data_IF_561194885829
#
_entry.id   IF_561194885829
#
_cell.length_a   1.000
_cell.length_b   1.000
_cell.length_c   1.000
_cell.angle_alpha   90.00
_cell.angle_beta   90.00
_cell.angle_gamma   90.00
#
_symmetry.space_group_name_H-M   'P 1'
#
loop_
_entity.id
_entity.type
_entity.pdbx_description
1 polymer ?
#
# COMPACT_ATOMS: atom_id res chain seq x y z
N UNK A 1 0.44 -15.14 4.16
CA UNK A 1 0.85 -15.97 5.60
C UNK A 1 -0.17 -16.99 5.64
N UNK A 2 -0.34 -18.00 4.89
CA UNK A 2 -1.17 -19.22 5.17
C UNK A 2 -0.24 -20.52 5.23
N UNK A 3 0.78 -20.31 5.75
CA UNK A 3 1.41 -21.75 6.25
C UNK A 3 1.45 -21.97 7.89
N UNK A 4 1.42 -23.18 8.41
CA UNK A 4 1.46 -23.55 9.32
C UNK A 4 2.66 -22.73 10.66
N UNK A 5 3.62 -22.40 9.67
CA UNK A 5 4.65 -21.34 10.83
C UNK A 5 4.67 -19.73 10.15
N UNK A 6 4.82 -19.38 11.26
CA UNK A 6 4.92 -17.59 11.03
C UNK A 6 6.31 -17.16 10.84
N UNK A 7 6.85 -16.62 9.84
CA UNK A 7 8.33 -16.73 9.95
C UNK A 7 8.19 -14.72 10.50
N UNK A 8 9.89 -14.95 11.00
CA UNK A 8 9.79 -13.18 11.85
C UNK A 8 11.07 -13.04 10.61
N UNK A 9 10.38 -11.45 10.42
CA UNK A 9 11.15 -10.63 9.31
C UNK A 9 11.65 -9.40 9.93
N UNK A 10 12.82 -8.87 9.84
CA UNK A 10 12.70 -7.49 10.41
C UNK A 10 12.44 -6.53 9.17
N UNK A 11 11.14 -5.48 9.67
CA UNK A 11 10.59 -4.34 8.53
C UNK A 11 10.64 -3.38 9.55
N UNK A 12 10.04 -2.13 8.72
CA UNK A 12 9.37 -0.89 8.99
C UNK A 12 8.84 -0.88 10.45
N UNK A 13 7.92 -2.31 10.69
CA UNK A 13 7.21 -2.23 11.94
C UNK A 13 8.35 -2.25 13.37
N UNK A 14 9.40 -3.15 13.37
CA UNK A 14 9.94 -3.75 14.08
C UNK A 14 11.18 -3.03 14.32
N UNK A 15 12.33 -2.53 13.18
CA UNK A 15 12.73 -1.10 13.28
C UNK A 15 12.47 -0.31 13.68
N UNK A 16 11.26 0.39 13.51
CA UNK A 16 10.89 1.59 14.01
C UNK A 16 10.68 1.51 15.60
N UNK A 17 9.64 0.13 16.04
CA UNK A 17 9.44 -0.22 17.15
C UNK A 17 10.91 -0.09 18.37
N UNK A 18 11.66 -0.42 17.65
CA UNK A 18 13.06 -0.78 18.62
C UNK A 18 13.91 1.26 18.49
N UNK A 19 13.10 1.59 17.71
CA UNK A 19 13.30 3.60 17.87
C UNK A 19 12.33 4.22 18.59
N UNK A 20 12.02 3.08 19.56
CA UNK A 20 10.76 3.69 20.37
C UNK A 20 9.29 4.19 19.71
N UNK A 21 9.09 4.14 18.78
CA UNK A 21 7.79 3.90 18.03
C UNK A 21 6.59 3.20 18.64
N UNK A 22 5.68 3.53 18.97
CA UNK A 22 4.23 2.39 18.79
C UNK A 22 4.04 2.66 17.66
N UNK A 23 3.54 1.14 17.58
CA UNK A 23 2.95 0.45 16.20
C UNK A 23 1.90 0.13 16.30
N UNK A 24 0.83 0.60 15.69
CA UNK A 24 -0.12 -0.18 15.47
C UNK A 24 -0.74 -0.24 13.76
N UNK A 25 -1.72 -1.37 14.03
CA UNK A 25 -1.93 -1.62 12.23
C UNK A 25 -3.40 -1.35 12.50
N UNK A 26 -4.28 -1.25 11.69
CA UNK A 26 -6.13 -0.95 11.21
C UNK A 26 -6.44 -1.77 10.13
N UNK A 27 -7.10 -2.47 10.27
CA UNK A 27 -8.06 -3.36 8.88
C UNK A 27 -9.24 -3.56 9.39
N UNK A 28 -9.91 -3.24 8.14
CA UNK A 28 -11.44 -3.21 8.26
C UNK A 28 -11.88 -4.78 8.84
N UNK A 29 -11.39 -5.73 8.13
CA UNK A 29 -12.09 -7.16 8.15
C UNK A 29 -11.64 -7.92 9.83
N UNK A 30 -11.80 -8.86 9.74
CA UNK A 30 -11.37 -9.97 10.71
C UNK A 30 -10.31 -10.21 10.71
N UNK A 31 -9.21 -9.76 11.67
CA UNK A 31 -8.04 -10.43 11.97
C UNK A 31 -7.60 -11.64 11.84
N UNK A 32 -8.58 -12.63 11.64
CA UNK A 32 -7.91 -13.96 11.41
C UNK A 32 -7.55 -14.15 9.70
N UNK A 33 -7.81 -12.93 8.82
CA UNK A 33 -8.22 -13.30 7.60
C UNK A 33 -6.41 -13.64 6.93
N UNK A 34 -6.56 -14.49 6.18
CA UNK A 34 -5.08 -14.62 5.56
C UNK A 34 -3.67 -14.73 7.12
N UNK A 35 -4.20 -15.09 8.33
CA UNK A 35 -3.56 -15.13 9.18
C UNK A 35 -2.72 -13.50 9.54
N UNK A 36 -3.09 -12.86 9.14
CA UNK A 36 -2.70 -11.36 9.70
C UNK A 36 -2.38 -10.76 10.73
N UNK A 37 -2.94 -11.15 11.94
CA UNK A 37 -3.26 -10.59 13.30
C UNK A 37 -1.90 -11.60 13.94
N UNK A 38 -1.80 -12.92 13.73
CA UNK A 38 -0.73 -13.75 14.06
C UNK A 38 0.65 -13.21 13.32
N UNK A 39 0.95 -12.98 12.12
CA UNK A 39 1.43 -12.44 11.39
C UNK A 39 1.99 -11.10 11.53
N UNK A 40 1.74 -10.43 12.34
CA UNK A 40 1.66 -8.54 12.50
C UNK A 40 2.33 -8.75 13.66
N UNK A 41 2.03 -9.03 14.60
CA UNK A 41 1.90 -9.13 16.20
C UNK A 41 3.63 -9.95 16.38
N UNK A 42 3.61 -11.02 15.38
CA UNK A 42 5.04 -11.76 15.71
C UNK A 42 6.02 -10.88 14.58
N UNK A 43 5.87 -9.90 14.05
CA UNK A 43 6.67 -9.02 13.03
C UNK A 43 6.75 -7.48 13.37
N UNK A 44 6.13 -7.30 14.95
CA UNK A 44 6.15 -6.26 15.17
C UNK A 44 5.38 -5.16 15.60
N UNK A 45 4.07 -5.27 14.99
CA UNK A 45 2.87 -4.40 15.84
C UNK A 45 2.88 -4.86 16.86
N UNK A 46 2.66 -3.60 17.65
CA UNK A 46 1.91 -3.88 19.15
C UNK A 46 0.80 -3.59 19.34
N UNK A 47 -0.53 -3.12 18.67
CA UNK A 47 -1.57 -3.25 18.18
C UNK A 47 -2.25 -3.62 17.08
N UNK A 48 -2.91 -4.46 17.02
CA UNK A 48 -4.22 -4.84 15.89
C UNK A 48 -5.07 -4.21 16.26
N UNK A 49 -5.90 -3.43 15.17
CA UNK A 49 -7.19 -2.98 15.34
C UNK A 49 -8.09 -3.61 14.04
N UNK A 50 -9.05 -4.51 14.05
CA UNK A 50 -9.72 -5.27 13.26
C UNK A 50 -11.24 -4.95 13.37
N UNK A 51 -12.04 -5.98 12.56
CA UNK A 51 -13.48 -6.16 12.81
C UNK A 51 -14.44 -6.33 14.26
N UNK A 52 -13.47 -6.97 14.95
CA UNK A 52 -13.71 -7.42 16.15
C UNK A 52 -13.62 -6.57 17.70
N UNK A 53 -13.11 -5.09 16.78
CA UNK A 53 -12.91 -3.93 17.98
C UNK A 53 -13.71 -2.78 18.02
N UNK A 54 -15.12 -3.35 16.19
CA UNK A 54 -15.66 -2.17 15.73
C UNK A 54 -17.14 -2.60 16.41
N UNK A 55 -17.97 -1.43 16.61
CA UNK A 55 -19.29 -1.92 16.51
C UNK A 55 -19.85 -2.83 15.60
N UNK A 56 -20.84 -4.19 16.11
CA UNK A 56 -21.58 -4.84 14.88
C UNK A 56 -22.21 -4.29 13.76
N UNK A 57 -23.12 -3.76 13.77
CA UNK A 57 -23.41 -2.66 13.25
C UNK A 57 -22.48 -1.51 12.08
N UNK A 58 -21.54 -1.31 12.38
CA UNK A 58 -21.23 -0.85 11.40
C UNK A 58 -19.70 -1.76 10.34
N UNK A 59 -20.30 -3.16 10.76
CA UNK A 59 -19.89 -4.19 9.49
C UNK A 59 -20.91 -3.94 8.61
N UNK A 60 -20.47 -4.22 7.48
CA UNK A 60 -21.23 -4.01 5.61
C UNK A 60 -21.49 -4.99 5.05
N UNK A 61 -19.72 -6.43 5.12
CA UNK A 61 -19.96 -7.21 4.35
C UNK A 61 -18.98 -8.32 5.14
N UNK A 62 -18.60 -9.26 4.16
CA UNK A 62 -17.71 -10.39 4.63
C UNK A 62 -16.17 -9.52 4.92
N UNK A 63 -15.92 -8.11 3.96
CA UNK A 63 -14.76 -7.32 4.18
C UNK A 63 -14.68 -6.16 5.55
N UNK A 64 -15.79 -6.48 6.69
CA UNK A 64 -15.83 -5.52 7.30
C UNK A 64 -16.65 -4.41 7.49
N UNK A 65 -16.06 -3.26 7.90
CA UNK A 65 -16.24 -2.00 7.94
C UNK A 65 -15.64 -0.93 6.71
N UNK A 66 -16.34 -0.07 6.57
CA UNK A 66 -16.30 1.28 5.68
C UNK A 66 -14.66 2.17 5.66
N UNK A 67 -14.24 2.62 4.76
CA UNK A 67 -12.92 3.31 5.06
C UNK A 67 -13.04 4.14 5.93
N UNK A 68 -14.41 5.38 5.45
CA UNK A 68 -14.56 6.15 6.48
C UNK A 68 -14.51 5.93 7.74
N UNK A 69 -15.18 5.19 8.19
CA UNK A 69 -14.98 4.54 9.57
C UNK A 69 -13.59 3.78 10.33
N UNK A 70 -12.81 3.21 9.58
CA UNK A 70 -11.11 2.73 9.59
C UNK A 70 -11.08 4.41 9.91
N UNK A 71 -10.89 5.13 8.43
CA UNK A 71 -10.09 6.68 9.06
C UNK A 71 -10.22 7.07 10.39
N UNK A 72 -11.46 7.33 10.70
CA UNK A 72 -12.35 8.11 11.99
C UNK A 72 -11.54 7.25 13.29
N UNK A 73 -11.86 5.95 13.14
CA UNK A 73 -11.40 4.75 14.87
C UNK A 73 -9.83 5.02 14.60
N UNK A 74 -9.25 5.32 13.79
CA UNK A 74 -7.35 5.00 13.58
C UNK A 74 -7.10 6.21 13.96
N UNK A 75 -7.63 7.83 13.49
CA UNK A 75 -7.57 8.84 14.13
C UNK A 75 -7.72 9.15 15.94
N UNK A 76 -9.23 8.25 16.07
CA UNK A 76 -9.59 8.38 17.30
C UNK A 76 -8.42 7.80 18.19
N UNK A 77 -7.91 6.72 17.92
CA UNK A 77 -6.63 6.28 18.34
C UNK A 77 -5.42 7.13 18.52
N UNK A 78 -4.74 7.49 17.04
CA UNK A 78 -3.48 8.22 17.13
C UNK A 78 -3.99 9.92 17.89
N UNK A 79 -4.87 10.15 18.11
CA UNK A 79 -5.14 11.23 19.31
C UNK A 79 -4.74 11.30 20.53
N UNK A 80 -5.10 10.18 20.90
CA UNK A 80 -4.80 9.37 22.27
C UNK A 80 -3.27 9.23 22.25
N UNK A 81 -2.85 8.30 21.61
CA UNK A 81 -1.23 8.37 21.37
C UNK A 81 -0.52 9.33 21.08
N UNK A 82 -1.20 10.52 20.50
CA UNK A 82 -0.10 11.61 20.78
C UNK A 82 0.21 12.61 21.90
N UNK A 83 -0.86 12.36 22.74
CA UNK A 83 -1.30 12.71 24.15
C UNK A 83 0.36 12.14 24.94
N UNK A 84 1.07 10.81 24.41
CA UNK A 84 2.25 10.20 24.74
C UNK A 84 3.40 11.03 24.33
N UNK A 85 4.15 11.02 25.02
CA UNK A 85 5.88 11.58 23.90
C UNK A 85 6.43 10.39 23.33
N UNK A 86 6.03 9.24 22.97
CA UNK A 86 7.05 8.23 22.04
C UNK A 86 5.77 8.35 20.67
N UNK A 87 6.83 8.56 19.58
CA UNK A 87 6.35 8.58 18.41
C UNK A 87 5.62 7.35 17.68
N UNK A 88 4.70 7.40 16.43
CA UNK A 88 4.05 6.11 16.55
C UNK A 88 3.83 5.92 15.06
N UNK A 89 3.86 4.66 14.53
CA UNK A 89 4.23 4.35 13.24
C UNK A 89 2.32 3.82 13.35
N UNK A 90 1.71 4.39 12.31
CA UNK A 90 0.68 3.59 11.87
C UNK A 90 -0.10 3.05 10.57
N UNK A 91 -0.53 1.59 10.43
CA UNK A 91 -0.96 1.62 8.94
C UNK A 91 -2.30 1.21 8.57
N UNK A 92 -2.75 2.01 8.26
CA UNK A 92 -4.06 1.72 7.82
C UNK A 92 -4.59 0.74 6.43
N UNK A 93 -4.82 -0.07 6.50
CA UNK A 93 -5.52 -0.84 5.45
C UNK A 93 -7.11 -1.02 4.97
N UNK A 94 -7.39 0.09 3.86
CA UNK A 94 -9.00 0.20 3.17
C UNK A 94 -9.25 -1.16 2.81
N UNK A 95 -10.60 -1.17 2.41
CA UNK A 95 -11.02 -2.51 1.47
C UNK A 95 -12.29 -2.15 0.37
N UNK A 96 -12.80 -0.45 0.62
CA UNK A 96 -13.65 0.11 -0.02
C UNK A 96 -13.85 -0.46 -1.07
N UNK A 97 -12.42 -0.79 -2.04
CA UNK A 97 -12.38 -0.45 -3.39
C UNK A 97 -12.48 -1.88 -3.70
N UNK A 98 -12.46 -3.13 -3.08
CA UNK A 98 -12.76 -4.41 -3.13
C UNK A 98 -14.75 -4.88 -3.36
N UNK A 99 -14.87 -5.53 -4.25
CA UNK A 99 -15.68 -6.46 -4.17
C UNK A 99 -16.20 -7.81 -2.98
N UNK A 100 -17.45 -7.26 -3.09
CA UNK A 100 -18.48 -6.35 -3.49
C UNK A 100 -18.73 -5.28 -2.92
N UNK A 101 -19.09 -4.14 -3.79
CA UNK A 101 -19.05 -2.60 -3.74
C UNK A 101 -20.08 -2.02 -2.62
N UNK A 102 -19.98 -1.40 -1.30
CA UNK A 102 -21.12 -1.07 -1.31
C UNK A 102 -20.75 0.77 -0.95
N UNK A 103 -21.65 1.35 -1.74
CA UNK A 103 -21.97 2.83 -1.55
C UNK A 103 -22.23 3.21 -0.14
N UNK A 104 -21.83 4.07 0.71
CA UNK A 104 -23.01 4.54 1.82
C UNK A 104 -24.09 5.43 1.02
N UNK A 105 -25.36 5.58 1.86
CA UNK A 105 -26.39 6.15 1.59
C UNK A 105 -26.31 7.81 1.63
N UNK A 106 -25.12 8.29 2.25
CA UNK A 106 -24.74 9.22 2.66
C UNK A 106 -23.48 9.62 1.96
N UNK A 107 -23.06 9.32 1.02
CA UNK A 107 -22.20 9.45 0.36
C UNK A 107 -22.91 9.67 -0.83
N UNK A 108 -22.46 11.00 -1.74
CA UNK A 108 -23.35 11.29 -3.06
C UNK A 108 -22.28 11.38 -4.46
N UNK A 109 -22.08 10.12 -4.58
CA UNK A 109 -21.45 9.61 -5.99
C UNK A 109 -21.73 10.55 -7.19
N UNK A 110 -20.90 11.28 -8.08
CA UNK A 110 -20.96 11.98 -9.27
C UNK A 110 -21.36 10.46 -10.58
N UNK A 111 -20.84 9.81 -10.63
CA UNK A 111 -20.30 8.70 -11.56
C UNK A 111 -21.58 7.92 -11.51
N UNK A 112 -22.14 7.10 -12.61
CA UNK A 112 -23.24 5.99 -13.03
C UNK A 112 -22.73 5.11 -12.39
N UNK A 113 -21.29 4.83 -13.06
CA UNK A 113 -20.91 3.44 -12.42
C UNK A 113 -20.18 3.19 -10.92
N UNK A 114 -20.45 1.84 -10.64
CA UNK A 114 -20.35 1.41 -9.50
C UNK A 114 -19.04 1.65 -9.10
N UNK A 115 -18.24 0.85 -9.67
CA UNK A 115 -17.00 1.01 -9.87
C UNK A 115 -16.02 2.42 -9.75
N UNK A 116 -16.52 3.51 -10.27
CA UNK A 116 -16.49 4.72 -10.21
C UNK A 116 -16.75 5.47 -8.95
N UNK A 117 -18.23 5.16 -8.63
CA UNK A 117 -18.77 5.37 -7.52
C UNK A 117 -17.73 5.18 -6.30
N UNK A 118 -17.20 3.71 -6.14
CA UNK A 118 -16.47 3.07 -5.18
C UNK A 118 -14.67 3.94 -5.26
N UNK A 119 -14.41 4.10 -6.58
CA UNK A 119 -13.25 5.05 -5.76
C UNK A 119 -13.35 6.34 -5.38
N UNK A 120 -14.66 7.55 -5.99
CA UNK A 120 -14.63 8.60 -5.54
C UNK A 120 -14.84 8.41 -4.23
N UNK A 121 -15.86 7.82 -3.61
CA UNK A 121 -15.97 7.53 -2.24
C UNK A 121 -14.63 7.46 -1.33
N UNK A 122 -13.98 5.90 -2.14
CA UNK A 122 -12.38 6.26 -1.14
C UNK A 122 -11.73 7.68 -0.99
N UNK A 123 -11.32 8.03 -2.66
CA UNK A 123 -10.82 9.35 -2.26
C UNK A 123 -11.49 10.49 -1.19
N UNK A 124 -12.82 10.36 -1.01
CA UNK A 124 -13.69 11.10 -0.48
C UNK A 124 -13.06 10.65 1.17
N UNK A 125 -13.41 9.46 1.48
CA UNK A 125 -12.97 9.14 2.64
C UNK A 125 -11.19 9.55 3.12
N UNK A 126 -10.71 9.68 2.12
CA UNK A 126 -9.48 9.76 2.31
C UNK A 126 -9.22 11.34 2.37
N UNK A 127 -9.62 12.03 1.51
CA UNK A 127 -9.64 13.27 2.22
C UNK A 127 -10.46 14.36 3.78
N UNK A 128 -11.34 13.55 3.69
CA UNK A 128 -11.99 13.44 5.41
C UNK A 128 -11.03 13.02 6.33
N UNK A 129 -10.19 12.03 5.96
CA UNK A 129 -8.93 11.75 6.64
C UNK A 129 -8.16 12.69 6.87
N UNK A 130 -7.36 13.21 6.27
CA UNK A 130 -6.38 13.95 5.87
C UNK A 130 -6.94 15.33 6.39
N UNK A 131 -8.14 16.23 5.75
CA UNK A 131 -9.01 17.11 7.06
C UNK A 131 -8.77 17.34 8.26
N UNK A 132 -9.54 16.07 8.65
CA UNK A 132 -9.08 16.12 9.99
C UNK A 132 -8.07 15.62 11.04
N UNK A 133 -6.88 15.30 10.11
CA UNK A 133 -5.61 14.87 10.77
C UNK A 133 -4.60 16.44 10.53
N UNK A 134 -4.93 17.27 9.52
CA UNK A 134 -4.51 18.72 9.97
C UNK A 134 -4.65 19.28 10.53
N UNK A 135 -5.76 19.13 11.35
CA UNK A 135 -6.26 19.43 12.97
C UNK A 135 -5.36 19.39 14.05
N UNK A 136 -4.72 18.53 13.83
CA UNK A 136 -3.89 17.39 15.13
C UNK A 136 -2.26 18.54 15.00
N UNK A 137 -2.25 18.01 16.48
CA UNK A 137 -0.79 19.18 16.84
C UNK A 137 0.33 18.02 16.08
N UNK A 138 0.19 16.81 15.98
CA UNK A 138 0.82 15.81 15.37
C UNK A 138 1.43 15.61 13.91
N UNK A 139 0.08 16.39 12.81
CA UNK A 139 0.48 16.44 11.58
C UNK A 139 1.45 16.81 10.75
N UNK A 140 2.40 18.19 11.18
CA UNK A 140 3.11 18.82 10.71
C UNK A 140 4.69 18.06 10.67
N UNK A 141 4.58 16.83 11.93
CA UNK A 141 5.82 15.92 12.13
C UNK A 141 5.16 14.60 11.64
N UNK A 142 4.59 14.78 10.73
CA UNK A 142 3.78 13.08 10.18
C UNK A 142 4.55 12.93 8.46
N UNK A 143 4.77 12.37 8.53
CA UNK A 143 4.79 11.55 7.15
C UNK A 143 3.99 10.46 6.14
N UNK A 144 3.03 10.87 5.53
CA UNK A 144 1.73 10.07 5.30
C UNK A 144 2.40 9.47 4.01
N UNK A 145 2.16 7.92 4.22
CA UNK A 145 2.46 6.93 2.95
C UNK A 145 1.58 6.61 2.09
N UNK A 146 1.03 6.64 0.74
CA UNK A 146 -0.05 6.82 0.34
C UNK A 146 0.19 5.83 -0.82
N UNK A 147 0.02 4.33 -0.56
CA UNK A 147 0.19 2.96 -1.71
C UNK A 147 -1.12 2.57 -1.75
N UNK A 148 -0.78 1.92 -3.19
CA UNK A 148 -1.55 0.56 -3.38
C UNK A 148 -1.07 -0.41 -3.30
N UNK A 149 -1.64 -1.74 -2.55
CA UNK A 149 -1.05 -3.31 -2.65
C UNK A 149 -1.24 -3.91 -3.81
N UNK A 150 -2.10 -3.03 -4.86
CA UNK A 150 -2.20 -3.73 -6.11
C UNK A 150 -3.12 -2.58 -6.40
N UNK A 151 -3.00 -2.53 -8.42
CA UNK A 151 -3.74 -2.42 -9.35
C UNK A 151 -4.96 -2.88 -9.75
N UNK A 152 -5.85 -2.57 -10.20
CA UNK A 152 -7.19 -3.59 -10.85
C UNK A 152 -7.00 -3.58 -12.71
N UNK A 153 -7.31 -4.99 -12.87
CA UNK A 153 -7.30 -4.65 -14.61
C UNK A 153 -8.46 -3.35 -15.34
N UNK A 154 -7.77 -2.59 -16.10
CA UNK A 154 -8.88 -1.26 -16.69
C UNK A 154 -8.21 -1.91 -18.31
N UNK A 155 -9.76 -1.74 -18.95
CA UNK A 155 -9.62 -2.60 -20.10
C UNK A 155 -9.41 -3.54 -20.97
N UNK A 156 -8.71 -3.75 -21.88
CA UNK A 156 -8.32 -5.14 -22.50
C UNK A 156 -6.38 -5.03 -21.35
N UNK A 157 -6.39 -6.55 -21.62
CA UNK A 157 -4.61 -6.62 -21.11
C UNK A 157 -4.21 -6.62 -22.03
N UNK A 158 -2.39 -5.86 -21.68
CA UNK A 158 -2.14 -5.04 -22.55
C UNK A 158 -0.35 -6.06 -22.83
N UNK A 159 -0.57 -7.06 -21.87
CA UNK A 159 0.43 -8.07 -21.65
C UNK A 159 0.06 -9.28 -20.64
N UNK A 160 0.78 -10.45 -20.55
CA UNK A 160 0.17 -11.47 -19.85
C UNK A 160 0.26 -10.77 -18.26
N UNK A 161 1.14 -9.90 -18.23
CA UNK A 161 1.35 -9.06 -16.69
C UNK A 161 1.00 -7.70 -17.07
N UNK A 162 -0.43 -7.06 -17.39
CA UNK A 162 -0.93 -6.17 -17.03
C UNK A 162 -0.46 -4.86 -16.69
N UNK A 163 -0.50 -3.94 -17.22
CA UNK A 163 0.63 -2.71 -16.44
C UNK A 163 -0.52 -1.79 -15.39
N UNK A 164 -1.72 -2.09 -15.79
CA UNK A 164 -3.08 -1.37 -14.87
C UNK A 164 -3.55 -2.19 -13.64
N UNK A 165 -2.52 -3.86 -13.65
CA UNK A 165 -2.72 -3.93 -12.38
C UNK A 165 -1.74 -4.10 -11.64
N UNK A 166 -0.38 -3.91 -12.17
CA UNK A 166 1.14 -3.96 -11.69
C UNK A 166 1.53 -2.98 -11.46
N UNK A 167 1.14 -1.83 -11.99
CA UNK A 167 1.82 -0.09 -11.21
C UNK A 167 1.03 0.33 -10.69
N UNK A 168 1.39 1.02 -9.70
CA UNK A 168 0.56 1.49 -8.37
C UNK A 168 1.16 2.59 -8.04
N UNK A 169 0.40 3.59 -7.55
CA UNK A 169 0.96 5.05 -7.03
C UNK A 169 1.47 4.46 -5.85
N UNK A 170 2.50 5.53 -5.34
CA UNK A 170 3.63 5.78 -4.04
C UNK A 170 3.82 7.22 -3.85
N UNK A 171 3.35 7.47 -2.86
CA UNK A 171 3.13 8.96 -2.67
C UNK A 171 3.55 9.09 -1.20
N UNK A 172 4.80 10.17 -1.02
CA UNK A 172 5.39 10.64 0.17
C UNK A 172 4.52 12.15 0.18
N UNK A 173 3.59 11.84 1.53
CA UNK A 173 2.82 13.09 1.56
C UNK A 173 3.49 13.62 3.59
N UNK A 174 4.06 14.93 3.29
CA UNK A 174 4.57 15.92 4.58
C UNK A 174 4.81 17.17 4.03
N UNK A 175 3.73 18.33 4.03
CA UNK A 175 3.58 19.50 3.41
C UNK A 175 4.78 20.27 4.38
N UNK A 176 5.03 20.23 5.55
CA UNK A 176 5.55 21.00 6.37
C UNK A 176 7.27 20.65 6.23
N UNK A 177 7.49 19.58 5.60
CA UNK A 177 8.62 18.34 5.91
C UNK A 177 9.24 18.60 4.90
N UNK A 178 8.53 18.31 3.20
CA UNK A 178 9.22 18.07 2.23
C UNK A 178 8.50 19.08 0.70
N UNK A 179 9.07 19.15 -0.38
CA UNK A 179 8.94 19.86 -1.14
C UNK A 179 8.24 18.92 -2.43
N UNK A 180 7.20 19.30 -3.07
CA UNK A 180 6.59 18.55 -4.16
C UNK A 180 7.72 18.72 -5.18
N UNK A 181 7.66 16.97 -5.64
CA UNK A 181 8.56 16.53 -6.34
C UNK A 181 7.96 15.62 -7.31
N UNK A 182 7.42 15.36 -8.36
CA UNK A 182 7.50 13.90 -9.31
C UNK A 182 9.09 13.10 -9.71
N UNK A 183 8.78 11.87 -9.52
CA UNK A 183 10.12 11.25 -9.38
C UNK A 183 9.67 10.51 -10.41
N UNK A 184 10.29 10.54 -11.55
CA UNK A 184 9.38 9.25 -13.09
C UNK A 184 10.82 8.19 -12.71
N UNK A 185 11.24 7.44 -11.33
CA UNK A 185 12.69 6.39 -11.52
C UNK A 185 11.39 5.35 -11.12
N UNK A 186 12.37 3.93 -12.07
CA UNK A 186 11.44 2.61 -11.08
C UNK A 186 11.51 3.14 -9.73
N UNK A 187 10.47 1.91 -8.97
CA UNK A 187 10.39 1.89 -7.73
C UNK A 187 9.23 0.62 -7.39
N UNK A 188 9.33 0.01 -6.89
CA UNK A 188 9.16 -1.17 -5.81
C UNK A 188 8.29 -1.47 -4.80
N UNK A 189 7.19 -1.96 -4.09
CA UNK A 189 6.87 -2.12 -2.67
C UNK A 189 7.89 -2.45 -1.85
N UNK A 190 9.04 -3.35 -1.91
CA UNK A 190 10.07 -3.53 -1.51
C UNK A 190 11.04 -1.90 -1.50
N UNK A 191 10.81 -1.19 -1.97
CA UNK A 191 11.85 0.38 -1.82
C UNK A 191 11.40 1.14 -0.96
N UNK A 192 9.55 1.09 -0.34
CA UNK A 192 8.88 1.80 0.32
C UNK A 192 9.83 1.79 1.72
N UNK A 193 10.15 0.82 2.24
CA UNK A 193 10.22 0.74 3.75
C UNK A 193 12.08 1.36 3.99
N UNK A 194 13.17 1.07 3.09
CA UNK A 194 14.63 2.08 2.87
C UNK A 194 14.29 3.50 2.62
N UNK A 195 13.39 4.13 1.37
CA UNK A 195 12.87 5.13 1.47
C UNK A 195 12.65 6.02 2.68
N UNK A 196 11.28 5.22 3.52
CA UNK A 196 11.53 6.04 4.40
C UNK A 196 12.16 5.98 5.60
N UNK A 197 12.78 5.02 6.04
CA UNK A 197 13.75 4.75 7.07
C UNK A 197 14.99 6.05 6.68
N UNK A 198 15.35 6.33 5.57
CA UNK A 198 15.88 7.31 4.65
C UNK A 198 15.70 8.55 5.02
N UNK A 199 14.21 8.59 4.74
CA UNK A 199 13.84 10.13 5.01
C UNK A 199 13.42 10.57 6.38
N UNK A 200 13.84 9.69 7.50
CA UNK A 200 13.32 9.33 9.07
C UNK A 200 14.86 9.59 9.48
N UNK A 201 16.30 8.91 8.57
CA UNK A 201 17.36 8.93 9.13
C UNK A 201 17.70 7.78 10.24
N UNK A 202 17.27 7.05 10.04
CA UNK A 202 17.28 6.10 11.28
C UNK A 202 18.05 5.02 10.20
N UNK A 203 19.59 4.64 10.84
CA UNK A 203 20.40 3.31 10.63
C UNK A 203 19.72 1.88 11.39
N UNK A 204 19.68 0.80 9.89
CA UNK A 204 18.92 -0.60 10.40
C UNK A 204 19.95 -0.79 9.50
N UNK A 205 20.03 -2.23 10.03
CA UNK A 205 20.36 -3.49 9.08
C UNK A 205 19.42 -3.70 8.05
N UNK A 206 19.73 -3.59 6.89
CA UNK A 206 18.84 -4.05 5.45
C UNK A 206 18.96 -5.42 5.21
N UNK A 207 18.19 -6.07 4.88
CA UNK A 207 18.11 -7.60 4.86
C UNK A 207 17.06 -7.96 3.67
N UNK A 208 17.10 -7.03 2.65
CA UNK A 208 15.93 -6.92 1.64
C UNK A 208 16.81 -6.37 0.25
N UNK A 209 16.31 -6.87 -0.99
CA UNK A 209 17.12 -5.92 -2.05
C UNK A 209 16.15 -4.19 -2.12
N UNK A 210 15.65 -4.08 -1.41
CA UNK A 210 15.50 -2.53 -1.67
C UNK A 210 15.98 -1.20 -1.72
N UNK A 211 15.73 -0.09 -2.17
CA UNK A 211 16.49 0.82 -2.54
C UNK A 211 16.11 2.27 -1.57
N UNK A 212 16.39 3.27 -1.37
CA UNK A 212 16.44 4.64 -0.93
C UNK A 212 16.10 4.90 -2.35
N UNK A 213 14.62 5.34 -2.99
CA UNK A 213 14.64 5.87 -3.98
C UNK A 213 14.96 7.60 -4.16
N UNK A 214 14.99 8.07 -3.24
CA UNK A 214 15.64 9.59 -2.84
C UNK A 214 17.27 9.75 -3.16
N UNK A 215 17.74 8.69 -3.12
CA UNK A 215 19.42 8.67 -3.13
C UNK A 215 19.69 7.89 -4.24
N UNK A 216 18.93 6.74 -4.73
CA UNK A 216 19.42 5.79 -5.51
C UNK A 216 18.46 5.40 -6.27
N UNK A 217 18.97 4.63 -8.20
CA UNK A 217 18.16 4.66 -8.73
C UNK A 217 17.93 3.40 -9.47
N UNK A 218 16.98 2.79 -9.94
CA UNK A 218 16.79 1.45 -10.55
C UNK A 218 16.98 1.92 -11.76
N UNK A 219 17.70 0.57 -12.80
CA UNK A 219 18.10 0.45 -14.14
C UNK A 219 16.31 -0.53 -14.52
N UNK A 220 15.51 -1.12 -13.83
CA UNK A 220 15.22 -1.64 -13.67
C UNK A 220 13.95 -2.47 -12.54
N UNK A 221 12.85 -3.23 -13.00
CA UNK A 221 11.91 -3.44 -11.65
C UNK A 221 11.72 -4.80 -12.28
N UNK A 222 12.01 -5.45 -10.95
CA UNK A 222 11.53 -6.85 -10.81
C UNK A 222 10.09 -7.00 -10.11
N UNK A 223 9.24 -8.07 -10.49
CA UNK A 223 7.82 -8.49 -10.08
C UNK A 223 7.76 -9.77 -10.15
N UNK A 224 6.28 -9.88 -9.41
CA UNK A 224 5.99 -11.09 -9.59
C UNK A 224 4.09 -11.00 -9.78
N UNK A 225 3.71 -11.52 -10.47
CA UNK A 225 2.22 -11.99 -10.08
C UNK A 225 1.91 -13.34 -10.74
N UNK A 226 0.90 -14.16 -9.57
CA UNK A 226 1.00 -15.63 -9.91
C UNK A 226 2.27 -16.30 -10.35
N UNK A 227 1.88 -17.21 -11.33
CA UNK A 227 3.59 -17.87 -11.79
C UNK A 227 4.19 -16.76 -12.60
N UNK A 228 3.85 -16.21 -12.61
CA UNK A 228 4.90 -15.16 -13.85
C UNK A 228 6.13 -14.48 -13.27
N UNK A 229 6.65 -14.00 -13.48
CA UNK A 229 8.34 -13.11 -13.24
C UNK A 229 8.14 -11.97 -14.77
N UNK A 230 8.38 -10.85 -13.90
CA UNK A 230 8.34 -9.41 -14.94
C UNK A 230 9.76 -8.86 -14.83
N UNK A 231 10.33 -8.11 -15.39
CA UNK A 231 11.51 -7.29 -15.68
C UNK A 231 10.90 -6.54 -16.73
N UNK A 232 10.80 -4.83 -15.89
CA UNK A 232 10.51 -3.89 -17.06
C UNK A 232 11.68 -2.77 -16.87
N UNK A 233 12.28 -2.49 -17.73
CA UNK A 233 13.32 -1.04 -18.29
C UNK A 233 12.07 0.05 -18.67
N UNK A 234 12.68 1.09 -18.96
CA UNK A 234 12.11 2.17 -19.94
C UNK A 234 11.64 1.53 -21.55
N UNK A 235 12.32 0.80 -21.96
CA UNK A 235 12.14 0.40 -23.20
C UNK A 235 11.70 -0.82 -23.52
N UNK A 236 11.68 -1.75 -22.64
CA UNK A 236 11.75 -3.55 -22.80
C UNK A 236 10.82 -4.10 -21.06
N UNK A 237 9.94 -4.84 -21.71
CA UNK A 237 9.08 -5.44 -20.81
C UNK A 237 9.44 -7.21 -20.79
N UNK A 238 9.95 -7.93 -20.31
CA UNK A 238 9.96 -9.47 -19.96
C UNK A 238 9.04 -9.69 -19.27
N UNK A 239 8.34 -10.80 -19.49
CA UNK A 239 7.67 -12.03 -18.76
C UNK A 239 8.35 -13.24 -19.14
N UNK A 240 8.19 -14.27 -17.81
CA UNK A 240 8.75 -15.52 -17.61
C UNK A 240 7.66 -15.84 -17.31
N UNK A 241 6.72 -17.07 -17.90
CA UNK A 241 5.79 -17.89 -16.95
C UNK A 241 6.67 -18.89 -16.71
N UNK A 242 6.46 -19.57 -15.09
CA UNK A 242 7.14 -20.27 -14.25
C UNK A 242 6.99 -21.47 -14.51
N UNK A 243 5.26 -21.47 -14.90
CA UNK A 243 4.14 -23.12 -15.27
C UNK A 243 5.12 -23.53 -17.04
N UNK A 244 4.21 -22.60 -17.59
CA UNK A 244 4.17 -23.69 -18.62
C UNK A 244 5.84 -23.11 -19.71
N UNK A 245 7.21 -22.06 -18.86
CA UNK A 245 8.19 -22.19 -19.55
C UNK A 245 8.17 -21.10 -20.69
N UNK A 246 7.17 -20.70 -20.77
CA UNK A 246 6.73 -19.39 -21.76
C UNK A 246 7.54 -18.57 -21.62
N UNK A 247 8.54 -17.31 -22.54
CA UNK A 247 8.70 -16.12 -22.47
C UNK A 247 8.08 -15.33 -23.20
N UNK A 248 7.81 -14.17 -22.68
CA UNK A 248 7.05 -13.03 -23.81
C UNK A 248 8.18 -11.77 -23.60
N UNK A 249 8.29 -11.00 -24.71
CA UNK A 249 9.21 -9.73 -24.80
C UNK A 249 8.59 -8.69 -25.33
N UNK A 250 8.50 -7.59 -24.67
CA UNK A 250 7.66 -6.25 -25.52
C UNK A 250 8.73 -5.00 -25.39
N UNK A 251 8.22 -3.76 -26.23
CA UNK A 251 8.85 -2.90 -26.77
C UNK A 251 7.98 -2.07 -26.18
N UNK A 252 8.65 -1.22 -25.47
CA UNK A 252 7.75 0.04 -25.02
C UNK A 252 8.10 1.42 -25.97
N UNK A 253 6.60 2.09 -26.50
CA UNK A 253 6.97 3.04 -26.48
C UNK A 253 6.24 4.08 -26.16
N UNK A 254 6.57 5.14 -25.52
CA UNK A 254 5.55 6.35 -25.05
C UNK A 254 4.25 5.36 -23.93
N UNK A 255 4.60 4.46 -23.29
CA UNK A 255 4.08 3.71 -22.31
C UNK A 255 3.39 2.53 -23.22
N UNK A 256 3.05 2.52 -24.17
CA UNK A 256 2.65 1.31 -24.90
C UNK A 256 3.27 0.48 -25.08
N UNK A 257 2.53 -1.07 -25.16
CA UNK A 257 3.55 -2.45 -25.21
C UNK A 257 3.72 -2.50 -26.00
N UNK A 258 4.27 -2.96 -27.25
CA UNK A 258 4.13 -3.93 -28.57
C UNK A 258 5.04 -5.19 -28.59
N UNK A 259 4.59 -6.31 -28.45
CA UNK A 259 5.63 -7.54 -29.13
C UNK A 259 6.79 -7.25 -29.56
N UNK A 260 8.27 -7.79 -29.24
CA UNK A 260 9.45 -7.77 -29.36
C UNK A 260 9.24 -8.84 -31.06
N UNK A 261 9.83 -8.17 -31.93
CA UNK A 261 10.15 -9.34 -32.88
C UNK A 261 10.84 -10.12 -32.88
N UNK A 262 10.56 -11.44 -32.41
CA UNK A 262 12.16 -12.37 -32.62
C UNK A 262 13.60 -11.77 -33.58
N UNK A 263 14.37 -11.51 -32.79
CA UNK A 263 15.72 -11.46 -33.95
C UNK A 263 16.23 -12.87 -34.16
N UNK A 264 15.39 -13.25 -35.16
CA UNK A 264 15.67 -14.85 -35.66
C UNK A 264 17.28 -14.87 -36.28
#
# INVERSE_FOLDING_TARGET
>A
MKGSVIPTYSGLPTILKEQGYRTMFFMTHESQYDNMNAFFRTNGFDEIFSQENYPSEKVVNGFGVQDDFLYDYALNHLKKQSAQTSPFFAVLLSISNHPPYVIPSYFQPKSKNIEEQIVEYADWSIRQFMHKASQQPWFDNTIFVLLGDHGKLVGNPDSEMPQSYNHIPLMFYAPALLTAEEKENFGGQIDVAPTLLGMLRINYIQNNLGIDLLKEERPCMFFSADNMLGVKDTKHFYIYDTESKQEFNYNIHNGTLSPATANT
#
